data_IF_227269744815
#
_entry.id   IF_227269744815
#
_cell.length_a   1.000
_cell.length_b   1.000
_cell.length_c   1.000
_cell.angle_alpha   90.00
_cell.angle_beta   90.00
_cell.angle_gamma   90.00
#
_symmetry.space_group_name_H-M   'P 1'
#
loop_
_entity.id
_entity.type
_entity.pdbx_description
1 polymer ?
#
# COMPACT_ATOMS: atom_id res chain seq x y z
N UNK A 1 -10.77 25.77 35.87
CA UNK A 1 -10.94 24.43 35.89
C UNK A 1 -12.42 24.08 35.10
N UNK A 2 -13.08 24.48 35.99
CA UNK A 2 -14.84 24.64 35.41
C UNK A 2 -15.21 24.98 34.54
N UNK A 3 -14.55 26.30 33.72
CA UNK A 3 -14.27 26.67 32.02
C UNK A 3 -13.86 26.04 31.49
N UNK A 4 -13.32 24.83 31.27
CA UNK A 4 -12.47 24.31 30.99
C UNK A 4 -13.41 22.27 30.29
N UNK A 5 -14.13 22.39 31.36
CA UNK A 5 -15.01 21.10 31.16
C UNK A 5 -16.20 22.01 30.49
N UNK A 6 -16.33 22.78 31.03
CA UNK A 6 -17.59 23.73 30.27
C UNK A 6 -17.43 23.86 28.37
N UNK A 7 -16.29 24.13 28.01
CA UNK A 7 -15.42 23.89 27.11
C UNK A 7 -15.45 22.58 26.32
N UNK A 8 -14.88 21.76 26.68
CA UNK A 8 -14.88 20.36 26.40
C UNK A 8 -16.65 19.87 26.20
N UNK A 9 -17.65 20.57 27.23
CA UNK A 9 -18.99 19.83 26.68
C UNK A 9 -19.73 21.19 25.85
N UNK A 10 -18.95 21.94 25.42
CA UNK A 10 -19.78 22.92 24.30
C UNK A 10 -19.23 22.31 22.91
N UNK A 11 -17.61 21.73 23.08
CA UNK A 11 -16.99 21.11 21.59
C UNK A 11 -17.74 19.87 20.93
N UNK A 12 -18.57 18.93 22.07
CA UNK A 12 -19.28 17.63 22.25
C UNK A 12 -20.83 18.14 21.38
N UNK A 13 -21.02 18.64 21.46
CA UNK A 13 -22.26 19.89 20.80
C UNK A 13 -22.77 19.78 19.19
N UNK A 14 -21.11 20.30 18.97
CA UNK A 14 -20.71 20.60 17.37
C UNK A 14 -20.84 18.88 16.93
N UNK A 15 -21.25 18.63 15.42
CA UNK A 15 -22.21 17.17 14.99
C UNK A 15 -20.92 16.50 14.87
N UNK A 16 -19.65 16.45 14.40
CA UNK A 16 -18.69 15.75 13.90
C UNK A 16 -17.60 15.60 15.38
N UNK A 17 -17.58 14.50 15.51
CA UNK A 17 -16.97 14.10 16.53
C UNK A 17 -15.25 13.86 15.95
N UNK A 18 -14.61 14.55 17.25
CA UNK A 18 -12.89 14.52 17.13
C UNK A 18 -12.20 13.55 16.74
N UNK A 19 -11.37 13.58 16.37
CA UNK A 19 -10.39 12.38 15.80
C UNK A 19 -10.15 11.76 17.21
N UNK A 20 -10.30 9.97 17.03
CA UNK A 20 -10.07 9.22 18.23
C UNK A 20 -9.17 9.75 19.03
N UNK A 21 -8.13 10.40 18.97
CA UNK A 21 -6.55 10.50 19.84
C UNK A 21 -7.43 11.72 20.43
N UNK A 22 -7.88 12.82 20.25
CA UNK A 22 -8.10 14.12 20.81
C UNK A 22 -9.69 13.53 21.39
N UNK A 23 -10.46 12.83 21.17
CA UNK A 23 -11.66 12.04 21.87
C UNK A 23 -11.37 11.39 23.41
N UNK A 24 -10.21 10.58 22.99
CA UNK A 24 -9.41 9.96 24.40
C UNK A 24 -8.43 11.10 25.32
N UNK A 25 -7.86 11.91 24.73
CA UNK A 25 -7.14 13.38 25.58
C UNK A 25 -8.37 13.87 26.47
N UNK A 26 -9.46 13.79 25.62
CA UNK A 26 -10.68 14.57 26.02
C UNK A 26 -11.67 13.49 27.56
N UNK A 27 -11.14 12.35 27.22
CA UNK A 27 -11.47 11.59 28.46
C UNK A 27 -10.63 11.84 29.86
N UNK A 28 -9.83 11.58 29.31
CA UNK A 28 -8.46 11.73 30.29
C UNK A 28 -8.89 13.23 31.17
N UNK A 29 -8.96 14.19 30.92
CA UNK A 29 -9.24 15.40 31.43
C UNK A 29 -10.78 15.12 32.20
N UNK A 30 -11.77 14.72 31.71
CA UNK A 30 -13.17 14.98 32.68
C UNK A 30 -12.59 13.81 33.76
N UNK A 31 -12.10 12.58 33.55
CA UNK A 31 -11.64 11.98 34.42
C UNK A 31 -10.93 12.12 35.60
N UNK A 32 -10.20 12.89 35.13
CA UNK A 32 -8.73 13.13 36.62
C UNK A 32 -9.25 14.56 36.99
N UNK A 33 -8.83 14.17 38.36
CA UNK A 33 -8.88 15.83 39.47
C UNK A 33 -7.50 16.32 39.20
N UNK A 34 -7.32 16.59 37.98
CA UNK A 34 -6.13 17.08 38.43
C UNK A 34 -5.45 18.23 39.43
N UNK A 35 -4.13 17.80 39.90
CA UNK A 35 -3.25 18.57 41.44
C UNK A 35 -2.09 19.47 40.15
N UNK A 36 -2.30 19.96 39.42
CA UNK A 36 -0.99 20.64 38.74
C UNK A 36 -0.82 22.35 39.22
N UNK A 37 -0.11 22.24 40.02
CA UNK A 37 0.60 23.70 40.86
C UNK A 37 0.72 24.51 39.65
N UNK A 38 0.93 24.22 38.08
CA UNK A 38 1.49 24.69 36.82
C UNK A 38 0.43 25.54 36.26
N UNK A 39 0.51 26.96 36.98
CA UNK A 39 -0.46 27.47 36.09
C UNK A 39 -0.49 28.27 34.65
N UNK A 40 0.84 28.39 34.04
CA UNK A 40 1.24 28.35 33.42
C UNK A 40 0.22 27.43 31.98
N UNK A 41 0.35 26.11 32.36
CA UNK A 41 -0.34 24.89 31.63
C UNK A 41 -2.07 25.47 30.95
N UNK A 42 -2.60 26.03 32.57
CA UNK A 42 -4.06 25.84 32.27
C UNK A 42 -4.81 27.08 31.44
N UNK A 43 -4.05 27.98 31.04
CA UNK A 43 -4.82 28.45 29.83
C UNK A 43 -4.78 28.35 28.69
N UNK A 44 -3.53 27.18 27.96
CA UNK A 44 -3.77 26.38 26.97
C UNK A 44 -4.57 24.92 26.91
N UNK A 45 -4.97 24.70 28.03
CA UNK A 45 -5.89 23.68 28.19
C UNK A 45 -7.19 24.10 27.81
N UNK A 46 -7.73 25.38 28.36
CA UNK A 46 -8.82 25.76 28.11
C UNK A 46 -9.26 26.09 26.73
N UNK A 47 -8.26 26.12 25.68
CA UNK A 47 -8.70 26.26 24.11
C UNK A 47 -9.04 24.97 23.17
N UNK A 48 -8.46 23.93 24.12
CA UNK A 48 -8.43 22.54 23.55
C UNK A 48 -7.32 22.58 22.02
N UNK A 49 -6.29 22.82 22.69
CA UNK A 49 -5.28 23.36 22.00
C UNK A 49 -3.91 22.58 22.23
N UNK A 50 -4.02 21.20 22.24
CA UNK A 50 -2.69 20.86 22.91
C UNK A 50 -1.64 20.84 21.57
N UNK A 51 -1.95 20.61 20.12
CA UNK A 51 -1.41 20.33 18.83
C UNK A 51 -0.89 21.79 18.15
N UNK A 52 0.48 21.86 18.59
CA UNK A 52 1.18 23.39 17.73
C UNK A 52 0.29 23.36 16.72
N UNK A 53 0.94 22.23 15.66
CA UNK A 53 0.42 21.78 14.48
C UNK A 53 -0.08 20.54 14.14
N UNK A 54 -0.93 20.30 12.96
CA UNK A 54 -1.08 18.93 12.37
C UNK A 54 -1.13 19.46 10.76
N UNK A 55 -0.24 18.63 10.02
CA UNK A 55 0.54 18.70 8.33
C UNK A 55 -0.25 17.15 8.25
N UNK A 56 -0.84 17.15 6.82
CA UNK A 56 -0.76 15.28 6.43
C UNK A 56 -0.40 16.17 4.88
N UNK A 57 0.36 14.92 4.67
CA UNK A 57 1.29 15.23 2.67
C UNK A 57 0.76 13.80 2.22
N UNK A 58 -0.01 13.78 1.53
CA UNK A 58 -0.14 13.07 0.15
C UNK A 58 0.20 13.05 -1.06
N UNK A 59 0.94 11.47 -1.61
CA UNK A 59 1.27 11.21 -2.88
C UNK A 59 0.72 10.35 -3.40
N UNK A 60 0.00 10.03 -4.52
CA UNK A 60 -0.63 8.47 -5.28
C UNK A 60 -1.81 8.30 -4.46
N UNK A 61 -2.70 7.80 -4.58
CA UNK A 61 -2.10 6.37 -5.81
C UNK A 61 -1.30 6.82 -6.92
N UNK A 62 -0.15 6.69 -7.71
CA UNK A 62 -0.26 6.50 -8.94
C UNK A 62 -0.71 5.93 -10.16
N UNK A 63 -0.77 4.58 -9.76
CA UNK A 63 -1.50 3.43 -10.67
C UNK A 63 -2.76 3.75 -10.88
N UNK A 64 -3.41 3.98 -11.80
CA UNK A 64 -5.09 4.09 -12.41
C UNK A 64 -5.63 2.49 -12.53
N UNK A 65 -4.62 1.64 -12.36
CA UNK A 65 -5.42 -0.02 -12.82
C UNK A 65 -5.30 -0.45 -11.45
N UNK A 66 -6.39 -1.48 -11.91
CA UNK A 66 -6.45 -2.44 -10.43
C UNK A 66 -7.01 -3.79 -10.84
N UNK A 67 -5.62 -4.21 -11.30
CA UNK A 67 -6.07 -5.89 -12.03
C UNK A 67 -5.29 -6.92 -11.17
N UNK A 68 -6.27 -8.05 -11.23
CA UNK A 68 -6.37 -9.11 -10.51
C UNK A 68 -5.72 -10.01 -11.16
N UNK A 69 -5.34 -11.37 -10.47
CA UNK A 69 -4.70 -12.85 -11.21
C UNK A 69 -5.76 -13.69 -11.87
N UNK A 70 -6.73 -13.44 -11.22
CA UNK A 70 -7.67 -14.43 -12.03
C UNK A 70 -8.80 -13.72 -13.78
N UNK A 71 -9.32 -14.53 -13.71
CA UNK A 71 -10.00 -14.26 -14.39
C UNK A 71 -9.73 -13.51 -16.22
N UNK A 72 -8.52 -13.67 -16.39
CA UNK A 72 -7.83 -12.64 -17.39
C UNK A 72 -7.85 -13.54 -19.17
N UNK A 73 -8.76 -12.75 -19.86
CA UNK A 73 -9.45 -13.27 -21.09
C UNK A 73 -8.44 -13.93 -22.12
N UNK A 74 -7.17 -14.09 -21.69
CA UNK A 74 -6.82 -15.04 -22.57
C UNK A 74 -6.65 -16.63 -22.28
N UNK A 75 -6.55 -17.15 -23.23
CA UNK A 75 -6.20 -18.51 -23.53
C UNK A 75 -4.98 -19.02 -23.84
N UNK A 76 -4.23 -18.11 -23.27
CA UNK A 76 -2.77 -18.53 -23.78
C UNK A 76 -1.97 -18.13 -22.01
N UNK A 77 -2.77 -17.77 -20.73
CA UNK A 77 -1.94 -18.39 -19.71
C UNK A 77 -2.39 -19.70 -19.16
N UNK A 78 -1.39 -20.67 -18.77
CA UNK A 78 -0.94 -21.84 -18.75
C UNK A 78 -2.30 -22.93 -18.96
N UNK A 79 -2.88 -23.06 -19.93
CA UNK A 79 -4.17 -23.70 -20.24
C UNK A 79 -4.42 -25.33 -19.27
N UNK A 80 -3.75 -25.22 -17.90
CA UNK A 80 -4.00 -27.00 -17.32
C UNK A 80 -4.18 -26.50 -15.96
N UNK A 81 -5.13 -26.88 -15.27
CA UNK A 81 -5.36 -26.46 -13.79
C UNK A 81 -6.39 -25.51 -14.02
N UNK A 82 -7.71 -25.84 -13.53
CA UNK A 82 -8.30 -24.96 -13.41
C UNK A 82 -8.47 -24.38 -12.01
N UNK A 83 -7.57 -22.71 -12.13
CA UNK A 83 -7.38 -21.81 -10.78
C UNK A 83 -7.92 -20.66 -10.66
N UNK A 84 -8.63 -20.74 -11.82
CA UNK A 84 -9.14 -19.02 -11.94
C UNK A 84 -10.37 -19.48 -12.84
N UNK A 85 -11.31 -20.39 -12.34
CA UNK A 85 -12.62 -20.61 -12.32
C UNK A 85 -13.30 -20.61 -13.99
N UNK A 86 -11.95 -20.30 -14.67
CA UNK A 86 -11.88 -20.53 -16.34
C UNK A 86 -11.12 -21.56 -16.59
N UNK A 87 -10.87 -23.04 -15.99
CA UNK A 87 -9.99 -23.66 -16.85
C UNK A 87 -8.60 -23.19 -16.87
N UNK A 88 -8.19 -22.03 -16.30
CA UNK A 88 -6.54 -21.58 -16.22
C UNK A 88 -5.64 -21.73 -14.95
N UNK A 89 -4.22 -21.41 -14.80
CA UNK A 89 -4.17 -21.24 -13.70
C UNK A 89 -3.82 -19.71 -13.75
N UNK A 90 -3.34 -18.97 -12.31
CA UNK A 90 -3.43 -17.88 -12.11
C UNK A 90 -2.48 -17.23 -12.93
N UNK A 91 -2.78 -15.73 -13.05
CA UNK A 91 -1.21 -15.13 -13.94
C UNK A 91 0.11 -15.21 -12.90
N UNK A 92 -0.31 -15.09 -11.42
CA UNK A 92 0.77 -14.77 -10.64
C UNK A 92 0.91 -12.99 -10.07
N UNK A 93 0.83 -12.67 -8.89
CA UNK A 93 1.46 -12.03 -8.28
C UNK A 93 2.82 -11.06 -9.00
N UNK A 94 3.45 -11.50 -9.22
CA UNK A 94 4.51 -11.23 -10.15
C UNK A 94 4.18 -10.36 -11.18
N UNK A 95 3.97 -11.14 -12.21
CA UNK A 95 3.39 -10.81 -13.57
C UNK A 95 2.59 -10.26 -13.52
N UNK A 96 1.40 -9.65 -12.47
CA UNK A 96 0.41 -8.70 -12.54
C UNK A 96 1.10 -7.30 -12.03
N UNK A 97 2.00 -7.57 -11.43
CA UNK A 97 3.13 -5.85 -10.77
C UNK A 97 3.94 -5.98 -11.67
N UNK A 98 4.33 -6.10 -12.64
CA UNK A 98 5.54 -6.39 -13.86
C UNK A 98 4.64 -5.59 -14.42
N UNK A 99 3.06 -5.82 -15.27
CA UNK A 99 2.30 -5.51 -15.78
C UNK A 99 1.58 -4.47 -15.33
N UNK A 100 0.66 -4.04 -14.29
CA UNK A 100 0.44 -2.64 -13.89
C UNK A 100 1.67 -2.06 -13.78
N UNK A 101 3.24 -2.03 -13.63
CA UNK A 101 4.25 -0.94 -13.30
C UNK A 101 4.30 -0.54 -14.83
N UNK A 102 4.17 -1.47 -16.34
CA UNK A 102 4.55 -1.32 -17.24
C UNK A 102 3.29 -0.36 -17.54
N UNK A 103 2.28 -0.96 -17.39
CA UNK A 103 0.67 0.14 -17.92
C UNK A 103 1.10 1.40 -17.40
N UNK A 104 1.45 2.17 -16.09
CA UNK A 104 2.20 3.23 -15.46
C UNK A 104 2.57 3.66 -16.54
N UNK A 105 4.03 3.40 -16.78
CA UNK A 105 4.53 4.14 -17.89
C UNK A 105 4.77 4.38 -18.80
N UNK A 106 3.65 3.26 -19.75
CA UNK A 106 3.36 3.28 -21.38
C UNK A 106 2.14 2.61 -21.25
N UNK A 107 0.87 3.82 -21.19
CA UNK A 107 -0.26 2.90 -21.05
C UNK A 107 -0.84 2.98 -22.13
N UNK A 108 -1.60 1.69 -22.22
CA UNK A 108 -2.05 1.46 -23.51
C UNK A 108 -3.76 1.53 -23.14
N UNK A 109 -4.59 3.10 -23.80
CA UNK A 109 -5.53 3.67 -23.55
C UNK A 109 -7.15 2.29 -23.38
N UNK A 110 -7.02 1.82 -24.62
CA UNK A 110 -7.29 0.19 -25.15
C UNK A 110 -7.56 -0.76 -23.65
N UNK A 111 -6.71 -1.16 -23.09
CA UNK A 111 -6.65 -2.02 -22.08
C UNK A 111 -7.61 -1.46 -20.84
N UNK A 112 -8.58 -2.47 -20.23
CA UNK A 112 -9.28 -2.05 -19.33
C UNK A 112 -8.59 -1.90 -18.06
N UNK A 113 -9.32 -0.82 -16.89
CA UNK A 113 -8.47 -0.24 -15.98
C UNK A 113 -8.70 -1.49 -15.18
N UNK A 114 -9.89 -1.71 -14.76
CA UNK A 114 -10.63 -3.21 -14.21
C UNK A 114 -9.83 -4.26 -15.08
N UNK A 115 -9.83 -5.08 -14.10
CA UNK A 115 -9.70 -6.67 -14.74
C UNK A 115 -10.72 -7.35 -14.54
N UNK A 116 -11.65 -7.27 -15.40
CA UNK A 116 -13.38 -7.70 -15.63
C UNK A 116 -13.24 -9.13 -15.50
N UNK A 117 -14.14 -9.57 -14.14
CA UNK A 117 -13.85 -11.68 -14.25
C UNK A 117 -14.74 -12.36 -14.93
N UNK A 118 -13.88 -12.40 -16.18
CA UNK A 118 -14.92 -12.49 -17.62
C UNK A 118 -13.90 -13.76 -18.07
N UNK A 119 -14.16 -15.21 -18.44
CA UNK A 119 -12.95 -15.97 -18.63
C UNK A 119 -12.81 -15.85 -20.59
N UNK A 120 -13.41 -15.20 -21.08
CA UNK A 120 -13.59 -15.13 -22.31
C UNK A 120 -13.18 -13.53 -22.86
N UNK A 121 -12.37 -12.86 -24.02
CA UNK A 121 -12.49 -11.64 -23.90
C UNK A 121 -13.69 -11.32 -25.13
N UNK A 122 -14.14 -10.21 -25.34
CA UNK A 122 -15.06 -9.56 -25.40
C UNK A 122 -14.66 -8.56 -26.70
N UNK A 123 -13.54 -8.01 -26.15
CA UNK A 123 -12.77 -7.06 -27.16
C UNK A 123 -11.36 -6.90 -27.06
N UNK A 124 -10.37 -6.06 -28.03
CA UNK A 124 -9.16 -6.51 -28.35
C UNK A 124 -8.64 -5.92 -27.02
N UNK A 125 -8.89 -4.99 -26.02
CA UNK A 125 -8.28 -4.58 -25.17
C UNK A 125 -7.90 -5.26 -24.01
N UNK A 126 -8.74 -6.38 -23.61
CA UNK A 126 -9.03 -7.28 -22.80
C UNK A 126 -8.37 -8.32 -23.33
N UNK A 127 -8.02 -8.72 -24.54
CA UNK A 127 -6.99 -9.83 -25.41
C UNK A 127 -5.47 -9.14 -24.85
N UNK A 128 -5.62 -8.23 -25.42
CA UNK A 128 -3.94 -6.93 -24.84
C UNK A 128 -3.95 -7.13 -23.38
N UNK A 129 -4.62 -7.25 -22.22
CA UNK A 129 -4.45 -6.95 -20.99
C UNK A 129 -4.04 -8.84 -20.66
N UNK A 130 -4.58 -9.87 -20.86
CA UNK A 130 -4.23 -10.81 -20.89
C UNK A 130 -2.83 -11.60 -21.94
N UNK A 131 -2.30 -11.19 -22.60
CA UNK A 131 -1.07 -10.97 -23.32
C UNK A 131 0.13 -10.35 -23.03
N UNK A 132 -0.62 -9.22 -22.16
CA UNK A 132 0.77 -8.67 -21.49
C UNK A 132 0.97 -9.49 -20.36
N UNK A 133 -0.23 -9.91 -19.57
CA UNK A 133 -0.01 -10.97 -18.28
C UNK A 133 0.83 -11.87 -18.53
N UNK A 134 0.60 -12.64 -19.93
CA UNK A 134 1.45 -13.84 -20.52
C UNK A 134 2.66 -13.39 -20.44
N UNK A 135 2.90 -12.60 -20.95
CA UNK A 135 4.17 -12.01 -21.52
C UNK A 135 5.26 -11.64 -20.35
N UNK A 136 4.14 -10.84 -19.43
CA UNK A 136 5.24 -10.68 -18.14
C UNK A 136 5.45 -11.86 -17.54
N UNK A 137 4.53 -13.04 -17.34
CA UNK A 137 5.33 -14.32 -16.94
C UNK A 137 6.34 -15.33 -17.45
N UNK A 138 6.23 -15.07 -19.38
CA UNK A 138 7.08 -15.38 -19.65
C UNK A 138 8.80 -14.44 -19.18
N UNK A 139 9.02 -13.39 -18.77
CA UNK A 139 10.00 -12.65 -18.64
C UNK A 139 10.10 -12.68 -17.06
N UNK A 140 9.31 -12.73 -16.59
CA UNK A 140 9.71 -13.27 -14.97
C UNK A 140 9.84 -14.83 -14.95
N UNK A 141 9.84 -15.35 -15.73
CA UNK A 141 9.99 -17.31 -15.49
C UNK A 141 9.05 -17.84 -14.60
N UNK A 142 8.10 -16.90 -14.75
CA UNK A 142 6.76 -17.47 -13.48
C UNK A 142 6.96 -19.09 -13.64
N UNK A 143 6.75 -19.30 -12.57
CA UNK A 143 6.41 -20.65 -12.23
C UNK A 143 4.66 -21.04 -12.06
N UNK A 144 4.17 -21.46 -12.80
CA UNK A 144 2.60 -21.89 -12.55
C UNK A 144 2.28 -23.05 -12.06
N UNK A 145 1.36 -23.58 -11.22
CA UNK A 145 1.37 -24.54 -10.70
C UNK A 145 2.34 -24.84 -9.80
N UNK A 146 2.99 -23.88 -8.90
CA UNK A 146 4.43 -24.26 -8.39
C UNK A 146 3.33 -24.92 -6.62
N UNK A 147 4.59 -26.16 -6.60
CA UNK A 147 4.37 -27.15 -5.85
C UNK A 147 3.06 -28.01 -5.64
N UNK A 148 2.43 -27.75 -7.09
CA UNK A 148 1.50 -28.41 -7.25
C UNK A 148 -0.04 -28.27 -6.79
N UNK A 149 0.16 -26.57 -6.26
CA UNK A 149 -0.87 -26.07 -5.86
C UNK A 149 -1.73 -25.05 -6.78
N UNK A 150 -2.57 -24.03 -6.70
CA UNK A 150 -3.36 -23.29 -7.63
C UNK A 150 -2.16 -22.13 -7.72
N UNK A 151 -0.68 -21.96 -7.29
CA UNK A 151 -0.23 -20.35 -6.83
C UNK A 151 0.18 -20.20 -8.22
N UNK A 152 1.01 -19.48 -9.04
CA UNK A 152 1.93 -18.88 -9.78
C UNK A 152 2.90 -17.97 -8.93
N UNK A 153 4.67 -18.50 -8.79
CA UNK A 153 5.74 -18.50 -8.43
C UNK A 153 6.28 -17.68 -8.99
N UNK A 154 6.98 -16.16 -8.26
CA UNK A 154 8.29 -15.58 -9.23
C UNK A 154 8.75 -15.34 -8.29
N UNK A 155 10.57 -15.47 -8.64
CA UNK A 155 11.45 -15.24 -7.98
C UNK A 155 11.89 -13.44 -8.08
N UNK A 156 11.95 -12.77 -6.97
CA UNK A 156 12.30 -11.31 -7.22
C UNK A 156 13.48 -10.87 -8.19
N UNK A 157 14.78 -11.53 -7.98
CA UNK A 157 15.58 -11.68 -9.05
C UNK A 157 15.10 -11.86 -10.41
N UNK A 158 14.26 -12.73 -10.66
CA UNK A 158 13.49 -12.15 -12.04
C UNK A 158 12.28 -11.21 -12.44
N UNK A 159 12.00 -10.61 -11.14
CA UNK A 159 11.56 -9.59 -11.63
C UNK A 159 12.00 -8.33 -11.85
N UNK A 160 13.74 -8.55 -11.65
CA UNK A 160 14.17 -7.14 -11.73
C UNK A 160 14.81 -7.50 -13.64
N UNK A 161 15.32 -8.56 -13.43
CA UNK A 161 15.82 -9.34 -14.84
C UNK A 161 14.03 -9.11 -16.21
N UNK A 162 13.22 -9.53 -15.91
CA UNK A 162 12.44 -9.78 -16.65
C UNK A 162 11.87 -8.14 -16.79
N UNK A 163 11.63 -7.70 -16.32
CA UNK A 163 11.45 -6.16 -16.46
C UNK A 163 12.62 -5.25 -17.46
N UNK A 164 13.84 -5.67 -17.56
CA UNK A 164 14.41 -5.69 -18.57
C UNK A 164 14.44 -6.33 -19.87
N UNK A 165 14.46 -7.10 -19.35
CA UNK A 165 14.24 -8.15 -20.56
C UNK A 165 12.62 -7.81 -21.53
N UNK A 166 11.75 -7.25 -20.87
CA UNK A 166 11.20 -6.75 -21.31
C UNK A 166 11.39 -5.70 -22.03
N UNK A 167 12.01 -4.81 -21.83
CA UNK A 167 12.27 -3.69 -22.59
C UNK A 167 13.29 -2.19 -20.96
N UNK A 168 12.52 -2.16 -20.15
CA UNK A 168 13.10 -1.41 -19.22
C UNK A 168 14.43 -0.99 -18.57
N UNK A 169 14.94 -0.03 -19.29
CA UNK A 169 16.10 1.09 -19.14
C UNK A 169 16.85 0.35 -17.72
N UNK A 170 16.19 0.17 -16.73
CA UNK A 170 16.56 -0.33 -15.50
C UNK A 170 15.79 -1.12 -14.77
N UNK A 171 15.96 -2.64 -14.56
CA UNK A 171 14.93 -3.59 -13.69
C UNK A 171 14.78 -3.02 -12.15
N UNK A 172 15.80 -2.41 -11.57
CA UNK A 172 15.73 -1.59 -10.00
C UNK A 172 16.73 -2.80 -9.41
N UNK A 173 17.06 -1.81 -8.06
CA UNK A 173 17.92 -2.86 -7.05
C UNK A 173 16.72 -3.15 -5.92
N UNK A 174 17.85 -4.22 -5.50
CA UNK A 174 16.53 -4.74 -4.31
C UNK A 174 17.12 -4.36 -3.18
N UNK A 175 16.04 -3.77 -2.37
CA UNK A 175 16.25 -3.28 -0.76
C UNK A 175 15.61 -3.86 0.64
N UNK A 176 15.99 -3.51 1.51
CA UNK A 176 15.25 -3.70 2.21
C UNK A 176 13.87 -2.71 2.84
N UNK A 177 12.49 -3.57 2.85
CA UNK A 177 11.38 -2.20 3.03
C UNK A 177 11.29 -1.46 3.75
N UNK A 178 12.58 -1.43 4.82
CA UNK A 178 12.08 -0.34 6.43
C UNK A 178 12.68 0.86 6.08
N UNK A 179 13.05 1.12 4.60
CA UNK A 179 13.81 2.43 4.05
C UNK A 179 12.24 3.45 4.08
N UNK A 180 11.90 4.35 4.92
CA UNK A 180 10.80 4.75 4.02
C UNK A 180 11.00 6.37 3.18
N UNK A 181 12.56 6.70 3.47
CA UNK A 181 12.97 7.63 2.79
C UNK A 181 13.42 7.44 1.34
N UNK A 182 13.72 6.17 1.13
CA UNK A 182 14.43 5.98 -0.16
C UNK A 182 12.90 5.32 -0.77
N UNK A 183 11.74 5.31 -0.41
CA UNK A 183 10.55 4.63 -1.15
C UNK A 183 9.68 6.23 -1.12
N UNK A 184 9.66 6.99 0.12
CA UNK A 184 9.57 8.47 -0.47
C UNK A 184 9.64 9.28 -1.86
N UNK A 185 11.77 8.88 -1.65
CA UNK A 185 12.16 9.81 -2.93
C UNK A 185 11.52 9.38 -4.08
N UNK A 186 11.56 7.69 -4.37
CA UNK A 186 10.57 6.96 -5.19
C UNK A 186 9.50 7.84 -6.11
N UNK A 187 8.56 7.40 -4.88
CA UNK A 187 7.28 8.28 -5.20
C UNK A 187 7.05 9.20 -5.34
N UNK A 188 8.14 10.54 -4.60
CA UNK A 188 7.88 11.56 -5.43
C UNK A 188 8.58 11.83 -6.55
N UNK A 189 9.05 11.29 -7.20
CA UNK A 189 9.64 11.28 -8.62
C UNK A 189 8.47 10.40 -9.59
N UNK A 190 7.50 10.17 -8.97
CA UNK A 190 6.35 9.10 -10.20
C UNK A 190 6.70 7.90 -10.29
N UNK A 191 7.61 7.08 -9.44
CA UNK A 191 8.37 5.94 -9.85
C UNK A 191 7.66 5.16 -8.55
N UNK A 192 6.57 4.62 -9.20
CA UNK A 192 6.04 3.04 -8.36
C UNK A 192 7.44 2.16 -7.84
N UNK A 193 6.60 1.62 -6.94
CA UNK A 193 7.58 0.50 -6.49
C UNK A 193 7.55 -0.59 -6.14
N UNK A 194 8.24 -1.89 -6.24
CA UNK A 194 7.45 -3.56 -6.34
C UNK A 194 7.90 -3.79 -4.99
N UNK A 195 7.06 -4.40 -4.19
CA UNK A 195 7.49 -4.94 -2.85
C UNK A 195 7.05 -6.64 -3.02
N UNK A 196 8.04 -6.76 -1.48
CA UNK A 196 7.53 -8.00 -1.99
C UNK A 196 8.09 -8.67 -0.09
N UNK A 197 7.22 -9.95 0.26
CA UNK A 197 7.10 -10.16 1.48
C UNK A 197 6.38 -11.87 1.68
N UNK A 198 6.71 -12.42 2.70
CA UNK A 198 5.93 -13.48 3.15
C UNK A 198 5.34 -13.75 4.18
N UNK A 199 4.71 -14.66 4.98
CA UNK A 199 3.49 -14.72 6.38
C UNK A 199 4.72 -15.42 7.18
N UNK A 200 5.87 -16.27 6.31
CA UNK A 200 6.94 -16.54 7.39
C UNK A 200 8.20 -16.36 6.98
N UNK A 201 9.24 -16.13 7.40
CA UNK A 201 11.17 -16.61 6.83
C UNK A 201 11.34 -17.79 5.90
N UNK A 202 10.49 -19.20 6.52
CA UNK A 202 10.90 -20.41 5.17
C UNK A 202 9.66 -20.20 4.27
N UNK A 203 8.49 -20.21 4.72
CA UNK A 203 7.20 -19.93 3.95
C UNK A 203 7.55 -20.09 2.56
N UNK A 204 8.07 -19.89 1.06
CA UNK A 204 8.36 -19.72 0.18
C UNK A 204 6.70 -20.19 -0.67
N UNK A 205 5.96 -20.68 0.08
CA UNK A 205 4.70 -20.85 -0.82
C UNK A 205 3.80 -20.05 -0.42
N UNK A 206 3.79 -18.78 0.23
CA UNK A 206 2.82 -18.09 0.34
C UNK A 206 3.44 -16.39 0.90
N UNK A 207 4.37 -16.73 -0.47
CA UNK A 207 5.27 -15.53 -0.98
C UNK A 207 4.58 -14.78 -1.96
N UNK A 208 4.53 -13.36 -2.12
CA UNK A 208 3.88 -12.10 -2.25
C UNK A 208 4.49 -11.41 -2.83
N UNK A 209 3.96 -10.65 -4.36
CA UNK A 209 4.82 -9.29 -4.82
C UNK A 209 3.46 -8.04 -5.52
N UNK A 210 3.82 -7.15 -4.89
CA UNK A 210 3.02 -5.92 -5.05
C UNK A 210 3.29 -5.16 -5.55
N UNK A 211 2.43 -3.71 -5.76
CA UNK A 211 3.48 -2.10 -5.96
C UNK A 211 2.92 -1.28 -4.83
N UNK A 212 4.02 -0.66 -4.36
CA UNK A 212 3.84 0.77 -4.01
C UNK A 212 3.17 1.89 -4.64
N UNK A 213 2.41 2.88 -4.95
CA UNK A 213 2.28 3.49 -5.84
C UNK A 213 1.76 4.87 -4.98
N UNK A 214 2.07 4.72 -3.75
CA UNK A 214 1.88 6.32 -2.71
C UNK A 214 2.67 6.26 -1.40
N UNK A 215 1.86 7.82 -0.62
CA UNK A 215 2.06 7.51 0.61
C UNK A 215 1.46 8.45 1.14
N UNK A 216 1.00 8.57 2.61
CA UNK A 216 0.45 9.30 3.48
C UNK A 216 1.22 9.63 4.36
N UNK A 217 1.46 10.98 4.52
CA UNK A 217 2.39 11.14 6.25
C UNK A 217 1.58 12.34 6.87
N UNK A 218 1.22 11.79 8.05
CA UNK A 218 0.62 12.64 8.96
C UNK A 218 1.46 13.25 10.12
N UNK A 219 1.81 14.64 10.35
CA UNK A 219 2.63 14.86 10.93
C UNK A 219 1.47 15.48 12.18
N UNK A 220 2.00 15.53 13.73
CA UNK A 220 1.58 16.04 14.76
C UNK A 220 2.56 17.06 15.51
N UNK A 221 2.36 17.65 16.28
CA UNK A 221 3.12 18.29 17.26
C UNK A 221 2.34 18.48 18.33
N UNK A 222 2.65 18.20 19.61
CA UNK A 222 2.03 18.72 21.19
C UNK A 222 3.15 19.42 21.69
N UNK A 223 1.80 20.43 22.29
CA UNK A 223 3.18 20.97 23.25
C UNK A 223 3.05 20.53 23.77
N UNK A 224 4.46 20.52 24.66
CA UNK A 224 4.81 19.74 26.20
C UNK A 224 4.88 20.86 27.35
N UNK A 225 4.20 20.84 28.10
CA UNK A 225 4.14 21.71 29.42
C UNK A 225 5.25 21.73 30.34
N UNK A 226 6.38 20.82 30.23
CA UNK A 226 7.00 20.58 31.04
C UNK A 226 8.35 21.46 30.34
N UNK A 227 8.61 21.02 29.35
CA UNK A 227 9.77 21.68 28.20
C UNK A 227 9.50 22.65 28.08
N UNK A 228 8.33 23.21 27.98
CA UNK A 228 7.71 24.59 27.28
C UNK A 228 7.98 24.59 25.80
N UNK A 229 8.07 23.40 25.08
CA UNK A 229 8.73 23.34 23.78
C UNK A 229 7.74 22.46 23.27
N UNK A 230 7.12 22.37 21.61
CA UNK A 230 6.39 21.23 20.83
C UNK A 230 7.06 20.28 20.82
N UNK A 231 7.01 18.75 21.15
CA UNK A 231 7.14 17.70 20.69
C UNK A 231 6.61 17.37 19.15
N UNK A 232 7.37 16.85 18.63
CA UNK A 232 6.47 16.67 17.05
C UNK A 232 7.11 14.78 16.42
N UNK A 233 5.97 14.09 16.21
CA UNK A 233 5.98 12.63 15.58
C UNK A 233 5.21 12.94 14.57
N UNK A 234 5.51 11.51 13.44
CA UNK A 234 4.75 11.40 12.13
C UNK A 234 4.39 9.87 12.15
N UNK A 235 3.31 9.59 11.51
CA UNK A 235 2.74 8.42 11.25
C UNK A 235 2.74 8.32 9.86
N UNK A 236 3.37 7.30 9.09
CA UNK A 236 3.54 7.01 7.92
C UNK A 236 2.83 6.36 6.90
N UNK A 237 2.45 6.04 5.81
CA UNK A 237 1.56 5.13 5.60
C UNK A 237 1.90 4.94 3.91
N UNK A 238 1.89 3.78 3.35
CA UNK A 238 2.09 3.17 2.33
C UNK A 238 1.16 2.89 1.34
N UNK A 239 0.57 3.73 0.58
CA UNK A 239 -0.30 2.90 -0.59
C UNK A 239 0.15 1.87 -0.96
N UNK A 240 -0.53 0.69 -1.07
CA UNK A 240 -0.97 -0.99 -1.51
C UNK A 240 -2.09 -0.61 -2.81
N UNK A 241 -0.91 -1.78 -3.73
CA UNK A 241 -1.90 -2.23 -5.19
C UNK A 241 -1.73 -3.75 -4.97
N UNK A 242 -2.55 -4.62 -4.43
CA UNK A 242 -1.85 -5.96 -3.90
C UNK A 242 -2.25 -7.00 -5.45
N UNK A 243 -2.91 -6.59 -6.45
CA UNK A 243 -2.75 -6.89 -7.64
C UNK A 243 -3.73 -8.26 -7.74
N UNK A 244 -5.13 -7.88 -6.59
CA UNK A 244 -6.27 -8.54 -6.73
C UNK A 244 -7.51 -8.24 -7.25
N UNK A 245 -7.41 -7.27 -8.19
CA UNK A 245 -8.73 -6.96 -8.57
C UNK A 245 -9.24 -5.54 -7.79
N UNK A 246 -8.53 -4.88 -6.94
CA UNK A 246 -8.93 -4.04 -6.07
C UNK A 246 -9.05 -4.45 -4.40
N UNK A 247 -9.22 -5.52 -4.05
CA UNK A 247 -9.26 -6.14 -3.33
C UNK A 247 -7.73 -5.85 -2.44
N UNK A 248 -8.59 -5.29 -1.26
CA UNK A 248 -7.48 -4.92 0.16
C UNK A 248 -6.64 -3.68 -0.32
N UNK A 249 -6.41 -3.13 -1.10
CA UNK A 249 -6.04 -1.60 -1.80
C UNK A 249 -6.06 -1.09 -0.82
N UNK A 250 -5.16 -0.29 -0.68
CA UNK A 250 -5.17 1.42 0.59
C UNK A 250 -4.08 1.23 0.80
N UNK A 251 -4.23 2.26 1.73
CA UNK A 251 -2.97 2.79 2.83
C UNK A 251 -2.74 1.72 3.78
N UNK A 252 -1.60 1.57 4.33
CA UNK A 252 -1.09 0.37 5.13
C UNK A 252 -0.11 1.45 6.24
N UNK A 253 -0.04 0.75 7.21
CA UNK A 253 1.08 1.75 8.07
C UNK A 253 2.24 1.30 7.78
N UNK A 254 3.14 1.66 8.03
CA UNK A 254 4.75 1.78 7.18
C UNK A 254 5.43 0.34 8.29
N UNK A 255 5.88 -0.60 7.90
CA UNK A 255 5.90 -1.50 8.42
C UNK A 255 5.06 -2.90 9.09
N UNK A 256 3.99 -2.49 8.77
CA UNK A 256 2.39 -3.45 8.61
C UNK A 256 1.71 -3.48 7.58
N UNK A 257 2.06 -4.78 6.80
CA UNK A 257 1.52 -4.89 5.52
C UNK A 257 0.29 -6.34 5.66
N UNK A 258 -0.74 -5.68 6.03
CA UNK A 258 -1.71 -7.36 6.49
C UNK A 258 -2.99 -6.89 5.97
N UNK A 259 -2.86 -7.32 4.73
CA UNK A 259 -4.33 -7.11 4.20
C UNK A 259 -5.26 -8.72 3.93
N UNK A 260 -6.26 -8.45 4.60
CA UNK A 260 -7.38 -9.67 4.76
C UNK A 260 -6.98 -10.56 5.44
N UNK A 261 -6.70 -11.53 5.42
CA UNK A 261 -6.08 -12.39 6.67
C UNK A 261 -5.02 -12.87 6.62
N UNK A 262 -3.99 -11.79 5.42
CA UNK A 262 -2.47 -12.24 5.54
C UNK A 262 -1.72 -11.42 5.85
N UNK A 263 -0.81 -11.48 6.24
CA UNK A 263 0.29 -10.77 7.31
C UNK A 263 1.81 -10.53 6.44
N UNK A 264 2.19 -10.08 5.62
CA UNK A 264 3.05 -10.01 4.46
C UNK A 264 4.52 -9.76 4.70
N UNK A 265 4.89 -9.21 6.41
CA UNK A 265 5.76 -8.65 7.04
C UNK A 265 7.16 -9.34 6.94
N UNK A 266 7.13 -10.86 6.89
CA UNK A 266 8.48 -11.38 6.97
C UNK A 266 8.86 -11.50 5.26
N UNK A 267 10.48 -11.47 5.07
CA UNK A 267 11.39 -11.56 4.79
C UNK A 267 11.26 -9.77 3.59
N UNK A 268 10.82 -8.94 3.94
CA UNK A 268 9.99 -7.85 3.28
C UNK A 268 11.16 -7.38 3.01
N UNK A 269 11.14 -7.04 1.91
CA UNK A 269 11.75 -6.12 0.67
C UNK A 269 11.28 -5.25 -0.28
N UNK A 270 12.00 -4.34 -0.91
CA UNK A 270 11.62 -3.56 -2.28
C UNK A 270 12.34 -3.46 -3.31
N UNK A 271 11.66 -3.26 -4.45
CA UNK A 271 12.27 -3.14 -5.74
C UNK A 271 12.28 -1.56 -5.85
N UNK A 272 13.32 -0.89 -5.78
CA UNK A 272 13.47 0.60 -6.23
C UNK A 272 14.22 1.12 -7.58
N UNK A 273 14.60 1.88 -8.35
CA UNK A 273 15.12 2.46 -9.28
C UNK A 273 14.85 1.67 -10.63
N UNK A 274 13.22 1.52 -10.70
CA UNK A 274 12.94 0.97 -11.80
C UNK A 274 12.76 1.98 -12.38
N UNK A 275 12.83 1.48 -14.44
CA UNK A 275 12.72 3.02 -14.86
C UNK A 275 12.50 2.21 -16.30
N UNK A 276 11.86 2.80 -17.13
CA UNK A 276 11.65 2.74 -18.52
C UNK A 276 12.54 2.35 -19.47
#
# INVERSE_FOLDING_TARGET
MEMAKEKIREAKKDTNPPHPIVLKEWQGYLSRQLRTSDTYCIEWYQYGQFQCKYTSTQKGPLLTTEWGQRHLSTTQLSTGGDCDDCGRRLAGCGPVAMAQLEEFYHPNPARPRVSNGICTAVNAGQVSLGSLMQVMGAKSKASYNYMGTCATFTWPANVKSGLKDFGFSNGGNGNEAYNFALIKSELNGNHPVIFWGSTCLDCFSDYHIWICDGYLQHHYSDFNCTTKQCNQWSYSYLNMNWGWGNDSNGYFAFGQYNPAEGDYNANLHVITGIRP
#
